data_IF_763396181155
#
_entry.id   IF_763396181155
#
_cell.length_a   1.000
_cell.length_b   1.000
_cell.length_c   1.000
_cell.angle_alpha   90.00
_cell.angle_beta   90.00
_cell.angle_gamma   90.00
#
_symmetry.space_group_name_H-M   'P 1'
#
loop_
_entity.id
_entity.type
_entity.pdbx_description
1 polymer ?
#
# COMPACT_ATOMS: atom_id res chain seq x y z
N UNK A 1 -7.97 0.32 -2.03
CA UNK A 1 -9.56 0.19 -2.08
C UNK A 1 -9.86 0.77 -3.13
N UNK A 2 -10.56 -0.19 -4.08
CA UNK A 2 -10.50 -0.02 -5.49
C UNK A 2 -11.49 1.19 -6.11
N UNK A 3 -11.23 2.09 -6.99
CA UNK A 3 -12.50 2.64 -7.43
C UNK A 3 -12.96 1.95 -9.10
N UNK A 4 -12.95 0.80 -9.19
CA UNK A 4 -13.78 -0.03 -9.72
C UNK A 4 -14.80 -0.73 -9.96
N UNK A 5 -15.25 -0.91 -8.64
CA UNK A 5 -16.37 -1.48 -8.25
C UNK A 5 -17.81 -1.10 -8.83
N UNK A 6 -18.06 0.37 -9.00
CA UNK A 6 -19.19 1.01 -8.61
C UNK A 6 -19.63 1.71 -9.68
N UNK A 7 -19.57 1.64 -10.81
CA UNK A 7 -19.93 2.77 -11.59
C UNK A 7 -20.82 1.64 -12.71
N UNK A 8 -22.34 1.78 -12.80
CA UNK A 8 -23.18 0.89 -13.89
C UNK A 8 -23.61 1.71 -14.89
N UNK A 9 -23.37 1.75 -16.11
CA UNK A 9 -23.87 2.54 -16.77
C UNK A 9 -24.64 2.10 -17.98
N UNK A 10 -25.68 3.31 -18.29
CA UNK A 10 -27.09 2.97 -19.09
C UNK A 10 -28.19 1.74 -18.72
N UNK A 11 -28.72 2.34 -18.26
CA UNK A 11 -30.12 1.49 -17.62
C UNK A 11 -30.65 0.79 -18.58
N UNK A 12 -30.67 1.25 -20.24
CA UNK A 12 -31.49 0.65 -20.98
C UNK A 12 -31.12 -0.90 -21.72
N UNK A 13 -29.76 -0.48 -21.77
CA UNK A 13 -28.89 -1.65 -22.14
C UNK A 13 -28.98 -3.18 -21.47
N UNK A 14 -28.89 -2.15 -19.85
CA UNK A 14 -29.39 -3.32 -18.93
C UNK A 14 -30.75 -3.83 -17.92
N UNK A 15 -31.51 -3.25 -18.67
CA UNK A 15 -33.30 -3.88 -18.94
C UNK A 15 -33.72 -4.26 -19.48
N UNK A 16 -34.13 -5.52 -19.25
CA UNK A 16 -34.27 -6.42 -20.52
C UNK A 16 -36.00 -7.06 -20.27
N UNK A 17 -37.09 -6.74 -21.23
CA UNK A 17 -38.72 -6.79 -21.15
C UNK A 17 -38.83 -7.83 -21.99
N UNK A 18 -39.89 -8.93 -21.52
CA UNK A 18 -40.13 -9.78 -22.55
C UNK A 18 -41.57 -9.61 -23.41
N UNK A 19 -42.59 -8.61 -23.13
CA UNK A 19 -43.46 -8.36 -23.68
C UNK A 19 -43.25 -6.77 -24.02
N UNK A 20 -43.29 -6.64 -25.32
CA UNK A 20 -43.23 -5.32 -26.45
C UNK A 20 -44.35 -4.36 -25.24
N UNK A 21 -45.65 -4.92 -24.85
CA UNK A 21 -46.33 -3.59 -24.48
C UNK A 21 -46.29 -3.34 -22.94
N UNK A 22 -45.43 -4.03 -22.21
CA UNK A 22 -44.92 -4.02 -21.04
C UNK A 22 -43.64 -3.02 -21.35
N UNK A 23 -43.12 -3.17 -22.06
CA UNK A 23 -41.75 -2.52 -22.85
C UNK A 23 -42.32 -1.11 -22.84
N UNK A 24 -43.02 -0.86 -23.90
CA UNK A 24 -43.94 0.30 -24.23
C UNK A 24 -44.21 0.98 -22.42
N UNK A 25 -44.90 0.81 -22.10
CA UNK A 25 -45.51 1.09 -20.33
C UNK A 25 -44.30 1.83 -19.99
N UNK A 26 -43.30 1.50 -19.43
CA UNK A 26 -41.77 1.22 -19.06
C UNK A 26 -41.37 2.53 -19.12
N UNK A 27 -40.88 2.22 -20.50
CA UNK A 27 -40.64 3.63 -21.07
C UNK A 27 -41.46 5.02 -21.14
N UNK A 28 -42.77 5.00 -21.42
CA UNK A 28 -43.50 6.43 -21.21
C UNK A 28 -43.68 6.32 -19.32
N UNK A 29 -43.54 5.72 -18.61
CA UNK A 29 -43.48 5.71 -17.26
C UNK A 29 -42.28 6.26 -16.79
N UNK A 30 -41.05 5.96 -16.93
CA UNK A 30 -39.47 6.32 -16.65
C UNK A 30 -39.09 7.38 -16.88
N UNK A 31 -38.82 8.55 -16.54
CA UNK A 31 -38.45 10.03 -17.35
C UNK A 31 -37.13 9.63 -18.01
N UNK A 32 -37.16 10.20 -19.28
CA UNK A 32 -36.14 10.30 -19.89
C UNK A 32 -34.95 10.38 -19.65
N UNK A 33 -34.79 11.39 -18.83
CA UNK A 33 -33.32 12.06 -17.97
C UNK A 33 -33.08 10.71 -17.61
N UNK A 34 -33.55 9.64 -16.49
CA UNK A 34 -33.22 8.73 -15.98
C UNK A 34 -32.89 7.35 -16.90
N UNK A 35 -33.43 7.33 -17.74
CA UNK A 35 -32.57 6.35 -19.18
C UNK A 35 -31.63 6.91 -19.61
N UNK A 36 -30.88 8.10 -19.55
CA UNK A 36 -29.84 8.77 -19.57
C UNK A 36 -29.33 9.08 -18.65
N UNK A 37 -28.76 8.52 -17.26
CA UNK A 37 -28.57 8.83 -15.99
C UNK A 37 -27.46 7.79 -15.85
N UNK A 38 -26.28 8.10 -15.05
CA UNK A 38 -25.38 7.30 -14.26
C UNK A 38 -25.56 6.85 -13.30
N UNK A 39 -25.39 5.96 -12.65
CA UNK A 39 -25.93 5.19 -11.27
C UNK A 39 -24.74 5.34 -10.62
N UNK A 40 -24.56 6.09 -9.13
CA UNK A 40 -23.40 5.80 -8.01
C UNK A 40 -24.50 5.26 -7.22
N UNK A 41 -23.44 4.46 -6.64
CA UNK A 41 -23.46 3.68 -5.56
C UNK A 41 -23.42 4.91 -3.67
N UNK A 42 -21.74 5.30 -4.14
CA UNK A 42 -21.48 6.27 -3.50
C UNK A 42 -21.71 7.84 -3.40
N UNK A 43 -21.78 8.67 -2.42
CA UNK A 43 -22.33 10.15 -2.37
C UNK A 43 -20.88 10.87 -3.14
N UNK A 44 -19.52 10.29 -2.95
CA UNK A 44 -18.63 11.30 -2.85
C UNK A 44 -17.97 10.60 -4.42
N UNK A 45 -18.31 9.74 -5.05
CA UNK A 45 -18.55 9.29 -6.52
C UNK A 45 -19.42 10.19 -7.33
N UNK A 46 -20.83 10.19 -6.55
CA UNK A 46 -21.74 11.28 -7.31
C UNK A 46 -21.16 12.76 -7.14
N UNK A 47 -20.86 12.94 -6.66
CA UNK A 47 -20.38 14.80 -6.12
C UNK A 47 -19.09 15.25 -7.59
N UNK A 48 -18.08 13.99 -7.45
CA UNK A 48 -17.34 13.90 -8.29
C UNK A 48 -17.79 13.51 -9.91
N UNK A 49 -18.66 13.07 -10.35
CA UNK A 49 -19.49 12.31 -11.77
C UNK A 49 -19.76 13.80 -11.68
N UNK A 50 -20.58 14.03 -11.12
CA UNK A 50 -21.71 15.32 -11.15
C UNK A 50 -20.96 16.27 -12.08
N UNK A 51 -20.30 17.14 -11.16
CA UNK A 51 -18.93 17.85 -11.34
C UNK A 51 -18.19 17.81 -12.96
N UNK A 52 -17.79 16.58 -13.29
CA UNK A 52 -17.40 16.48 -14.75
C UNK A 52 -18.44 16.09 -15.79
N UNK A 53 -19.97 15.66 -15.46
CA UNK A 53 -20.72 15.40 -16.25
C UNK A 53 -21.98 16.98 -16.82
N UNK A 54 -21.97 17.56 -15.72
CA UNK A 54 -22.40 19.14 -16.07
C UNK A 54 -22.62 19.68 -16.74
N UNK A 55 -20.83 19.94 -17.64
CA UNK A 55 -20.41 20.30 -19.17
C UNK A 55 -21.34 19.23 -20.06
N UNK A 56 -21.74 18.05 -19.80
CA UNK A 56 -22.23 17.28 -21.15
C UNK A 56 -23.74 17.22 -20.70
N UNK A 57 -24.23 17.92 -19.63
CA UNK A 57 -25.83 17.86 -19.45
C UNK A 57 -26.44 16.62 -19.18
N UNK A 58 -25.11 15.67 -18.61
CA UNK A 58 -25.77 13.85 -18.46
C UNK A 58 -25.85 14.20 -16.75
N UNK A 59 -27.19 13.60 -16.95
CA UNK A 59 -28.01 12.99 -15.04
C UNK A 59 -27.07 12.46 -14.31
N UNK A 60 -26.91 12.75 -13.32
CA UNK A 60 -26.18 11.34 -12.20
C UNK A 60 -27.23 11.24 -11.05
N UNK A 61 -27.61 10.19 -10.98
CA UNK A 61 -28.49 9.62 -10.06
C UNK A 61 -27.97 8.62 -8.84
N UNK A 62 -27.91 9.08 -7.59
CA UNK A 62 -27.58 7.81 -6.79
C UNK A 62 -28.73 6.89 -6.49
N UNK A 63 -27.68 6.12 -6.12
CA UNK A 63 -28.13 4.45 -5.26
C UNK A 63 -28.50 4.99 -4.03
N UNK A 64 -30.16 5.38 -3.68
CA UNK A 64 -30.67 5.65 -2.38
C UNK A 64 -30.62 4.43 -1.84
N UNK A 65 -29.43 4.10 -0.81
CA UNK A 65 -29.51 3.33 0.87
C UNK A 65 -30.19 3.55 1.12
N UNK A 66 -31.50 3.57 1.19
CA UNK A 66 -33.07 3.59 2.01
C UNK A 66 -33.07 2.04 2.82
N UNK A 67 -32.51 1.58 3.91
CA UNK A 67 -32.70 0.39 4.51
C UNK A 67 -33.89 -0.15 4.50
N UNK A 68 -34.97 1.15 4.14
CA UNK A 68 -36.46 1.08 3.68
C UNK A 68 -37.40 0.44 2.54
N UNK A 69 -36.34 0.04 1.80
CA UNK A 69 -36.66 -0.37 0.43
C UNK A 69 -36.82 -1.84 0.37
N UNK A 70 -37.89 -1.91 1.44
CA UNK A 70 -38.76 -4.10 1.33
C UNK A 70 -39.57 -3.51 0.28
N UNK A 71 -38.74 -3.84 -1.25
CA UNK A 71 -39.89 -3.72 -2.72
C UNK A 71 -41.28 -4.94 -2.77
N UNK A 72 -42.29 -3.84 -2.32
CA UNK A 72 -43.27 -3.55 -2.17
C UNK A 72 -43.66 -5.39 -2.63
N UNK A 73 -44.42 -6.53 -1.98
CA UNK A 73 -44.75 -7.96 -2.18
C UNK A 73 -45.90 -7.35 -3.28
N UNK A 74 -45.77 -8.55 -4.43
CA UNK A 74 -47.13 -8.00 -5.00
C UNK A 74 -47.86 -8.56 -4.34
N UNK A 75 -48.84 -7.52 -4.23
CA UNK A 75 -49.86 -8.67 -3.10
C UNK A 75 -51.64 -8.09 -4.40
N UNK A 76 -51.98 -8.96 -5.54
CA UNK A 76 -52.72 -8.99 -6.13
C UNK A 76 -53.63 -9.65 -5.75
N UNK A 77 -54.82 -8.73 -4.98
CA UNK A 77 -55.98 -9.78 -4.75
C UNK A 77 -57.13 -9.81 -5.83
N UNK A 78 -58.33 -10.91 -5.07
CA UNK A 78 -58.87 -11.32 -6.27
C UNK A 78 -60.03 -9.89 -6.66
N UNK A 79 -59.87 -9.01 -5.90
CA UNK A 79 -61.06 -8.03 -6.46
C UNK A 79 -60.20 -7.06 -8.04
N UNK A 80 -59.02 -7.22 -7.78
CA UNK A 80 -58.15 -6.00 -8.54
C UNK A 80 -57.74 -7.55 -9.71
N UNK A 81 -57.80 -8.65 -10.16
CA UNK A 81 -57.87 -9.84 -10.92
C UNK A 81 -59.25 -9.33 -11.92
N UNK A 82 -60.64 -8.85 -11.05
CA UNK A 82 -61.57 -9.06 -11.46
C UNK A 82 -61.88 -7.62 -12.26
N UNK A 83 -60.97 -6.74 -11.91
CA UNK A 83 -60.97 -5.35 -12.85
C UNK A 83 -59.83 -5.73 -13.70
N UNK A 84 -59.66 -6.87 -14.13
CA UNK A 84 -58.34 -7.21 -15.00
C UNK A 84 -57.08 -6.86 -14.60
N UNK A 85 -56.80 -6.63 -13.49
CA UNK A 85 -55.53 -6.18 -12.90
C UNK A 85 -54.42 -7.47 -12.89
N UNK A 86 -53.80 -7.47 -13.67
CA UNK A 86 -52.73 -8.87 -13.70
C UNK A 86 -51.33 -8.72 -13.21
N UNK A 87 -50.59 -7.40 -12.91
CA UNK A 87 -49.36 -7.17 -13.02
C UNK A 87 -48.84 -5.74 -12.14
N UNK A 88 -47.78 -5.93 -11.90
CA UNK A 88 -47.37 -4.44 -11.41
C UNK A 88 -46.17 -3.93 -12.27
N UNK A 89 -45.45 -2.87 -12.55
CA UNK A 89 -44.44 -2.44 -13.63
C UNK A 89 -43.26 -3.04 -13.08
N UNK A 90 -42.94 -2.82 -11.73
CA UNK A 90 -41.49 -3.38 -11.00
C UNK A 90 -41.02 -4.88 -11.36
N UNK A 91 -42.36 -5.79 -11.96
CA UNK A 91 -42.06 -7.23 -11.68
C UNK A 91 -42.22 -7.94 -13.09
N UNK A 92 -42.34 -6.62 -14.58
CA UNK A 92 -42.17 -7.12 -15.95
C UNK A 92 -40.85 -6.86 -16.44
N UNK A 93 -40.01 -6.44 -16.22
CA UNK A 93 -38.42 -6.09 -16.46
C UNK A 93 -37.73 -7.20 -15.55
N UNK A 94 -36.29 -7.21 -15.99
CA UNK A 94 -35.19 -7.83 -15.51
C UNK A 94 -34.38 -7.00 -15.34
N UNK A 95 -33.34 -6.44 -14.66
CA UNK A 95 -32.21 -5.52 -14.58
C UNK A 95 -31.55 -6.24 -13.40
N UNK A 96 -30.02 -5.69 -13.37
CA UNK A 96 -29.40 -5.87 -12.15
C UNK A 96 -29.28 -5.27 -11.21
N UNK A 97 -30.03 -6.06 -10.08
CA UNK A 97 -30.38 -5.21 -8.45
C UNK A 97 -30.17 -3.70 -8.15
N UNK A 98 -28.94 -2.96 -8.12
CA UNK A 98 -28.74 -1.95 -8.24
C UNK A 98 -29.61 -0.74 -9.29
N UNK A 99 -29.13 -0.97 -10.46
CA UNK A 99 -30.41 -0.60 -11.64
C UNK A 99 -32.09 -0.38 -11.07
N UNK A 100 -32.35 -1.74 -10.76
CA UNK A 100 -33.58 -1.92 -10.63
C UNK A 100 -34.34 -1.45 -9.32
N UNK A 101 -33.74 -0.78 -8.40
CA UNK A 101 -34.19 0.00 -7.09
C UNK A 101 -34.32 1.22 -7.61
N UNK A 102 -32.58 1.19 -7.92
CA UNK A 102 -32.92 3.10 -8.82
C UNK A 102 -34.11 3.34 -9.28
N UNK A 103 -34.49 2.73 -10.24
CA UNK A 103 -35.49 2.51 -11.52
C UNK A 103 -36.86 2.80 -10.09
N UNK A 104 -37.21 1.75 -9.61
CA UNK A 104 -38.31 0.75 -8.58
C UNK A 104 -38.28 2.58 -8.01
N UNK A 105 -37.47 2.86 -7.62
CA UNK A 105 -37.69 4.08 -6.44
C UNK A 105 -37.82 5.91 -7.04
N UNK A 106 -37.10 5.86 -8.27
CA UNK A 106 -37.49 6.71 -8.65
C UNK A 106 -38.49 7.27 -9.78
N UNK A 107 -38.68 6.25 -9.97
CA UNK A 107 -39.78 6.78 -11.00
C UNK A 107 -41.00 5.42 -10.26
N UNK A 108 -40.95 5.25 -9.14
CA UNK A 108 -42.36 4.75 -8.35
C UNK A 108 -42.70 3.23 -9.28
N UNK A 109 -42.08 2.13 -9.26
CA UNK A 109 -42.72 1.17 -10.56
C UNK A 109 -43.20 0.65 -9.57
N UNK A 110 -43.04 0.32 -8.03
CA UNK A 110 -43.77 -1.02 -7.53
C UNK A 110 -45.35 -0.38 -6.60
N UNK A 111 -45.89 0.94 -7.33
CA UNK A 111 -47.13 1.64 -7.23
C UNK A 111 -47.85 1.82 -8.43
N UNK A 112 -47.26 1.35 -9.55
CA UNK A 112 -47.71 1.31 -10.63
C UNK A 112 -48.18 0.10 -11.40
N UNK A 113 -49.44 -0.29 -11.69
CA UNK A 113 -50.18 -1.33 -11.81
C UNK A 113 -50.16 -1.57 -13.19
N UNK A 114 -50.99 -2.82 -13.93
CA UNK A 114 -50.97 -2.98 -15.06
C UNK A 114 -52.20 -3.97 -15.26
N UNK A 115 -52.74 -3.62 -16.27
CA UNK A 115 -54.71 -3.92 -16.48
C UNK A 115 -54.35 -4.26 -18.07
N UNK A 116 -55.60 -4.62 -18.47
CA UNK A 116 -56.27 -5.02 -19.34
C UNK A 116 -57.08 -4.08 -19.99
N UNK A 117 -58.18 -4.60 -21.24
CA UNK A 117 -59.40 -3.88 -21.56
C UNK A 117 -60.38 -3.80 -20.83
N UNK A 118 -60.93 -4.67 -19.78
CA UNK A 118 -62.04 -4.75 -19.11
C UNK A 118 -61.41 -3.33 -17.73
N UNK A 119 -60.15 -3.51 -17.59
CA UNK A 119 -59.45 -2.39 -16.56
C UNK A 119 -59.66 -1.10 -17.72
N UNK A 120 -59.88 -0.81 -18.65
CA UNK A 120 -60.04 0.40 -19.21
C UNK A 120 -61.40 0.74 -19.23
N UNK A 121 -62.33 -0.13 -19.37
CA UNK A 121 -63.63 -0.21 -19.57
C UNK A 121 -64.24 -0.19 -18.00
N UNK A 122 -63.64 -0.27 -17.17
CA UNK A 122 -63.91 -0.23 -15.58
C UNK A 122 -62.44 0.58 -14.51
N UNK A 123 -62.01 1.85 -15.25
CA UNK A 123 -61.25 2.60 -15.18
C UNK A 123 -61.52 3.45 -13.56
N UNK A 124 -62.86 3.69 -13.62
CA UNK A 124 -63.66 4.41 -12.51
C UNK A 124 -63.87 3.51 -11.30
N UNK A 125 -63.63 2.16 -11.15
CA UNK A 125 -63.79 1.51 -9.64
C UNK A 125 -62.18 1.32 -9.54
N UNK A 126 -61.34 1.12 -10.13
CA UNK A 126 -59.24 1.42 -9.91
C UNK A 126 -59.25 1.87 -8.67
N UNK A 127 -59.30 3.31 -8.39
CA UNK A 127 -59.05 4.06 -7.18
C UNK A 127 -59.88 3.61 -5.63
N UNK A 128 -60.92 2.42 -6.21
CA UNK A 128 -61.64 2.32 -4.90
C UNK A 128 -60.87 0.88 -4.15
N UNK A 129 -59.92 0.45 -5.21
CA UNK A 129 -59.49 -0.69 -4.22
C UNK A 129 -57.66 -0.03 -4.04
N UNK A 130 -57.32 1.23 -3.46
CA UNK A 130 -56.57 1.77 -3.21
C UNK A 130 -55.23 2.03 -4.28
N UNK A 131 -55.90 1.82 -5.48
CA UNK A 131 -54.78 1.81 -7.16
C UNK A 131 -55.30 3.09 -7.44
N UNK A 132 -54.16 3.84 -7.56
CA UNK A 132 -53.95 5.03 -8.09
C UNK A 132 -53.01 5.11 -9.80
N UNK A 133 -52.24 4.76 -9.98
CA UNK A 133 -51.42 4.74 -11.17
C UNK A 133 -51.53 3.14 -11.82
N UNK A 134 -52.54 3.26 -12.94
CA UNK A 134 -52.04 2.03 -13.73
C UNK A 134 -52.14 1.88 -15.52
N UNK A 135 -51.74 1.25 -15.74
CA UNK A 135 -51.60 1.10 -17.34
C UNK A 135 -52.62 0.59 -18.27
N UNK A 136 -53.19 0.18 -19.13
CA UNK A 136 -54.13 -0.60 -20.01
C UNK A 136 -53.19 -0.50 -21.21
N UNK A 137 -53.67 -0.94 -22.53
CA UNK A 137 -52.88 -1.51 -23.98
C UNK A 137 -52.74 0.29 -24.58
N UNK A 138 -54.22 1.02 -24.19
CA UNK A 138 -54.55 2.75 -24.99
C UNK A 138 -54.39 3.82 -24.03
N UNK A 139 -54.16 3.64 -22.63
CA UNK A 139 -54.47 4.50 -21.92
C UNK A 139 -53.08 4.19 -20.23
N UNK A 140 -52.52 5.15 -19.77
CA UNK A 140 -52.32 5.52 -18.57
C UNK A 140 -52.85 6.33 -17.65
N UNK A 141 -53.42 5.73 -16.28
CA UNK A 141 -54.62 6.64 -15.46
C UNK A 141 -53.64 6.64 -14.35
N UNK A 142 -54.07 7.96 -14.10
CA UNK A 142 -53.42 8.70 -12.69
C UNK A 142 -54.57 9.29 -12.06
N UNK A 143 -54.85 8.83 -10.78
CA UNK A 143 -55.90 9.56 -9.82
C UNK A 143 -54.89 10.33 -9.08
N UNK A 144 -55.48 11.45 -8.69
CA UNK A 144 -54.90 12.56 -7.47
C UNK A 144 -56.46 12.70 -6.95
N UNK A 145 -56.13 12.90 -5.15
CA UNK A 145 -57.49 13.20 -4.62
C UNK A 145 -56.85 14.90 -3.96
N UNK A 146 -57.70 15.55 -4.36
CA UNK A 146 -57.73 16.93 -4.25
C UNK A 146 -57.23 16.90 -2.74
N UNK A 147 -56.07 17.93 -1.96
CA UNK A 147 -56.13 18.41 -1.23
C UNK A 147 -56.86 19.14 0.16
N UNK A 148 -57.67 19.95 -0.86
CA UNK A 148 -58.56 21.09 -0.85
C UNK A 148 -60.00 20.52 -0.63
N UNK A 149 -60.52 19.84 -1.46
CA UNK A 149 -61.87 19.86 -1.74
C UNK A 149 -62.19 18.05 -1.41
N UNK A 150 -61.10 17.24 -1.09
CA UNK A 150 -61.06 16.08 -1.06
C UNK A 150 -61.86 14.85 -2.54
N UNK A 151 -62.02 15.56 -3.49
CA UNK A 151 -63.15 15.42 -5.19
C UNK A 151 -61.66 14.90 -5.58
N UNK A 152 -62.09 13.60 -6.21
CA UNK A 152 -61.18 12.93 -6.99
C UNK A 152 -61.38 12.82 -8.56
N UNK A 153 -60.01 13.19 -9.31
CA UNK A 153 -59.93 13.57 -10.96
C UNK A 153 -58.96 12.38 -11.16
N UNK A 154 -59.28 12.35 -12.85
CA UNK A 154 -58.10 11.49 -13.17
C UNK A 154 -57.37 12.14 -14.05
N UNK A 155 -56.32 11.67 -14.38
CA UNK A 155 -55.56 12.55 -15.39
C UNK A 155 -55.40 11.00 -16.36
N UNK A 156 -55.66 11.51 -17.78
CA UNK A 156 -55.59 9.95 -18.45
C UNK A 156 -54.65 10.31 -19.98
N UNK A 157 -53.45 10.08 -20.08
CA UNK A 157 -52.34 9.85 -21.20
C UNK A 157 -52.52 8.36 -21.89
N UNK A 158 -52.22 8.97 -23.28
CA UNK A 158 -52.26 7.88 -24.13
C UNK A 158 -51.17 7.41 -24.31
N UNK A 159 -50.85 6.00 -24.12
CA UNK A 159 -50.08 5.02 -24.48
C UNK A 159 -48.85 5.26 -25.59
N UNK A 160 -47.76 6.19 -25.99
CA UNK A 160 -47.23 5.97 -26.52
C UNK A 160 -46.31 5.17 -26.98
N UNK A 161 -46.17 4.89 -28.46
CA UNK A 161 -45.26 3.57 -28.58
C UNK A 161 -43.46 3.98 -28.58
N UNK A 162 -43.11 2.61 -27.79
CA UNK A 162 -41.78 2.77 -27.68
C UNK A 162 -41.09 3.22 -28.16
N UNK A 163 -39.91 4.13 -27.95
CA UNK A 163 -38.89 4.27 -29.37
C UNK A 163 -37.38 3.45 -27.91
N UNK A 164 -37.24 3.49 -27.17
CA UNK A 164 -35.93 2.80 -26.59
C UNK A 164 -35.80 1.17 -26.86
N UNK A 165 -36.86 0.66 -27.03
CA UNK A 165 -37.34 -0.74 -26.85
C UNK A 165 -37.77 -1.47 -28.56
N UNK A 166 -37.86 -0.78 -29.24
CA UNK A 166 -38.57 -1.04 -30.51
C UNK A 166 -37.89 -1.60 -31.85
N UNK A 167 -36.70 -2.55 -31.29
CA UNK A 167 -35.70 -3.27 -32.61
C UNK A 167 -34.36 -3.95 -31.71
N UNK A 168 -34.08 -4.60 -32.02
CA UNK A 168 -32.93 -5.56 -31.58
C UNK A 168 -31.26 -4.60 -32.19
N UNK A 169 -31.91 -3.55 -32.78
CA UNK A 169 -30.87 -2.04 -34.20
C UNK A 169 -31.18 -1.26 -33.12
N UNK A 170 -30.32 -0.69 -32.00
CA UNK A 170 -30.25 0.38 -31.79
C UNK A 170 -29.14 1.54 -32.34
N UNK A 171 -29.41 1.48 -33.43
CA UNK A 171 -28.21 2.44 -34.74
C UNK A 171 -28.70 3.63 -34.14
N UNK A 172 -29.90 4.70 -34.47
CA UNK A 172 -29.76 5.45 -33.95
C UNK A 172 -29.76 6.48 -33.44
N UNK A 173 -29.44 5.71 -31.84
CA UNK A 173 -28.40 6.17 -30.91
C UNK A 173 -26.97 6.04 -31.16
N UNK A 174 -26.62 5.57 -31.87
CA UNK A 174 -25.42 5.25 -32.34
C UNK A 174 -24.40 6.61 -31.96
N UNK A 175 -24.61 7.35 -32.17
CA UNK A 175 -23.86 8.74 -31.95
C UNK A 175 -23.64 9.31 -30.33
N UNK A 176 -24.84 9.20 -29.90
CA UNK A 176 -24.91 9.11 -28.19
C UNK A 176 -24.19 8.33 -27.66
N UNK A 177 -24.47 6.91 -28.06
CA UNK A 177 -23.78 5.76 -27.18
C UNK A 177 -22.09 5.79 -27.67
N UNK A 178 -21.85 6.04 -28.70
CA UNK A 178 -20.39 6.48 -29.09
C UNK A 178 -19.64 7.65 -28.43
N UNK A 179 -20.98 8.46 -28.43
CA UNK A 179 -20.31 10.02 -27.55
C UNK A 179 -20.02 9.03 -26.01
N UNK A 180 -20.65 8.66 -25.40
CA UNK A 180 -20.60 7.99 -24.10
C UNK A 180 -19.98 6.80 -24.01
N UNK A 181 -19.92 6.34 -24.76
CA UNK A 181 -18.65 5.29 -24.88
C UNK A 181 -17.01 5.66 -25.16
N UNK A 182 -17.18 6.89 -25.28
CA UNK A 182 -15.69 7.60 -25.69
C UNK A 182 -15.93 8.18 -24.22
N UNK A 183 -17.23 9.09 -23.87
CA UNK A 183 -16.97 9.85 -22.47
C UNK A 183 -16.20 8.47 -21.08
N UNK A 184 -16.97 7.11 -21.34
CA UNK A 184 -16.71 6.43 -20.25
C UNK A 184 -15.14 5.64 -20.61
N UNK A 185 -14.80 5.53 -21.77
CA UNK A 185 -13.31 5.35 -22.28
C UNK A 185 -12.24 6.62 -21.72
N UNK A 186 -12.74 7.74 -22.38
CA UNK A 186 -12.03 8.80 -21.33
C UNK A 186 -11.67 8.84 -20.17
N UNK A 187 -12.65 8.66 -19.39
CA UNK A 187 -13.23 8.50 -18.02
C UNK A 187 -12.10 7.40 -17.26
N UNK A 188 -12.25 6.31 -18.07
CA UNK A 188 -11.43 4.88 -17.38
C UNK A 188 -10.13 5.41 -17.60
N UNK A 189 -9.66 5.87 -18.59
CA UNK A 189 -8.36 6.43 -19.08
C UNK A 189 -7.79 7.36 -18.29
N UNK A 190 -8.71 8.85 -18.02
CA UNK A 190 -8.27 9.84 -16.95
C UNK A 190 -8.18 9.25 -15.43
N UNK A 191 -8.91 8.20 -15.13
CA UNK A 191 -8.95 7.58 -13.72
C UNK A 191 -7.97 6.76 -13.12
N UNK A 192 -7.57 5.83 -14.36
CA UNK A 192 -7.42 4.42 -14.16
C UNK A 192 -5.50 5.12 -14.19
N UNK A 193 -5.35 5.93 -15.58
CA UNK A 193 -3.65 5.85 -15.99
C UNK A 193 -2.99 6.78 -14.74
N UNK A 194 -3.74 8.00 -14.44
CA UNK A 194 -3.10 8.82 -13.10
C UNK A 194 -2.62 7.88 -12.14
N UNK A 195 -3.57 7.16 -11.37
CA UNK A 195 -3.13 6.54 -10.46
C UNK A 195 -2.55 5.49 -10.93
N UNK A 196 -2.25 4.43 -11.97
CA UNK A 196 -1.19 3.71 -12.07
C UNK A 196 0.03 4.19 -11.83
N UNK A 197 0.13 5.42 -12.84
CA UNK A 197 1.86 6.27 -12.71
C UNK A 197 1.79 6.76 -11.00
N UNK A 198 1.39 7.58 -10.12
CA UNK A 198 1.17 7.59 -9.06
C UNK A 198 1.51 6.62 -8.16
N UNK A 199 1.08 5.06 -8.33
CA UNK A 199 1.25 3.87 -7.31
C UNK A 199 3.16 3.82 -8.16
N UNK A 200 3.25 3.78 -9.21
CA UNK A 200 4.57 3.59 -10.09
C UNK A 200 5.72 4.05 -9.12
N UNK A 201 5.37 5.93 -9.20
CA UNK A 201 6.45 7.03 -8.86
C UNK A 201 6.51 6.43 -7.22
N UNK A 202 5.24 5.84 -6.82
CA UNK A 202 5.83 5.65 -5.22
C UNK A 202 6.54 4.63 -4.67
N UNK A 203 6.62 4.15 -5.52
CA UNK A 203 7.08 2.42 -5.49
C UNK A 203 8.74 2.63 -6.16
N UNK A 204 8.51 3.63 -7.10
CA UNK A 204 10.21 4.00 -7.33
C UNK A 204 10.80 4.97 -6.51
N UNK A 205 10.40 5.67 -5.82
CA UNK A 205 10.56 6.46 -4.29
C UNK A 205 11.02 5.79 -3.11
N UNK A 206 10.75 4.62 -2.76
CA UNK A 206 10.46 4.10 -1.89
C UNK A 206 12.04 2.92 -2.15
N UNK A 207 11.70 2.47 -3.77
CA UNK A 207 12.88 1.40 -3.55
C UNK A 207 14.31 2.23 -4.04
N UNK A 208 14.12 3.44 -4.26
CA UNK A 208 15.35 5.00 -4.15
C UNK A 208 15.37 4.93 -2.96
N UNK A 209 14.56 5.37 -2.02
CA UNK A 209 15.33 5.33 -0.35
C UNK A 209 15.45 4.27 0.44
N UNK A 210 15.40 2.92 -0.01
CA UNK A 210 16.27 1.72 0.57
C UNK A 210 17.74 1.52 -0.14
N UNK A 211 17.34 1.97 -1.33
CA UNK A 211 19.28 1.97 -1.86
C UNK A 211 19.82 2.77 -1.39
N UNK A 212 19.52 4.02 -1.17
CA UNK A 212 20.00 5.17 -0.60
C UNK A 212 20.49 4.65 1.00
N UNK A 213 19.89 3.94 1.85
CA UNK A 213 19.90 3.25 2.93
C UNK A 213 21.03 2.48 3.25
N UNK A 214 20.80 0.93 2.28
CA UNK A 214 21.95 0.49 1.43
C UNK A 214 23.15 0.98 1.34
N UNK A 215 23.42 1.89 0.69
CA UNK A 215 24.65 2.45 -0.12
C UNK A 215 25.07 3.36 1.48
N UNK A 216 24.43 4.00 2.62
CA UNK A 216 25.29 4.42 3.88
C UNK A 216 25.58 3.92 4.71
N UNK A 217 24.96 2.25 4.90
CA UNK A 217 25.22 1.27 5.80
C UNK A 217 27.02 1.00 4.68
N UNK A 218 27.04 0.66 3.53
CA UNK A 218 28.09 -0.09 3.10
C UNK A 218 29.13 1.36 3.45
N UNK A 219 29.20 2.20 3.49
CA UNK A 219 29.68 3.46 3.45
C UNK A 219 30.43 3.07 4.69
N UNK A 220 29.45 3.31 5.69
CA UNK A 220 30.43 3.04 7.16
C UNK A 220 31.09 1.45 7.31
N UNK A 221 30.15 0.67 7.21
CA UNK A 221 30.99 -0.67 7.07
C UNK A 221 32.65 -0.81 6.45
N UNK A 222 33.02 0.17 5.19
CA UNK A 222 34.10 0.18 4.34
C UNK A 222 34.89 1.23 5.45
N UNK A 223 34.03 2.32 6.13
CA UNK A 223 34.99 3.38 6.61
C UNK A 223 35.58 2.57 7.98
N UNK A 224 34.58 1.86 8.82
CA UNK A 224 35.02 0.88 9.52
C UNK A 224 36.01 -0.51 9.19
N UNK A 225 36.36 -0.92 8.59
CA UNK A 225 37.09 -1.96 8.11
C UNK A 225 38.56 -1.22 7.96
N UNK A 226 38.65 0.02 6.83
CA UNK A 226 39.76 0.73 6.95
C UNK A 226 40.10 1.06 8.14
N UNK A 227 39.79 1.83 8.79
CA UNK A 227 39.94 2.30 10.42
C UNK A 227 40.66 0.57 11.44
N UNK A 228 39.65 -0.54 11.22
CA UNK A 228 40.19 -1.56 11.74
C UNK A 228 41.68 -1.85 10.98
N UNK A 229 41.79 -1.35 9.70
CA UNK A 229 43.20 -1.91 8.97
C UNK A 229 44.32 -1.10 9.36
N UNK A 230 43.99 0.25 9.27
CA UNK A 230 45.36 1.02 9.90
C UNK A 230 45.23 0.79 11.49
N UNK A 231 44.48 0.39 12.57
CA UNK A 231 44.89 0.16 14.07
C UNK A 231 45.54 -1.00 14.11
N UNK A 232 45.31 -2.26 12.79
CA UNK A 232 46.12 -3.65 12.82
C UNK A 232 47.55 -3.07 12.49
N UNK A 233 47.87 -2.66 11.32
CA UNK A 233 48.89 -2.05 10.38
C UNK A 233 49.80 -1.17 12.08
N UNK A 234 49.52 0.08 12.83
CA UNK A 234 50.62 0.09 13.93
C UNK A 234 50.29 -0.67 15.15
N UNK A 235 49.74 -2.09 15.65
CA UNK A 235 49.81 -2.85 16.42
C UNK A 235 51.34 -4.07 15.84
N UNK A 236 51.18 -3.66 14.65
CA UNK A 236 52.30 -5.06 14.09
C UNK A 236 53.24 -4.07 13.92
N UNK A 237 53.26 -3.01 13.65
CA UNK A 237 54.33 -1.78 13.74
C UNK A 237 54.91 -1.88 15.34
N UNK A 238 54.20 -1.22 16.40
CA UNK A 238 54.37 -1.97 17.42
C UNK A 238 55.51 -3.11 17.87
N UNK A 239 54.47 -4.37 17.76
CA UNK A 239 55.27 -5.44 18.01
C UNK A 239 56.76 -5.88 17.15
N UNK A 240 57.09 -5.00 16.40
CA UNK A 240 58.14 -5.40 15.46
C UNK A 240 58.80 -4.37 16.26
N UNK A 241 58.66 -3.24 16.81
CA UNK A 241 59.65 -2.19 17.67
C UNK A 241 59.50 -2.99 19.64
N UNK A 242 58.72 -3.59 19.70
CA UNK A 242 58.87 -4.23 21.18
C UNK A 242 60.06 -5.44 20.40
N UNK A 243 59.76 -6.40 19.72
CA UNK A 243 60.41 -7.54 19.58
C UNK A 243 61.99 -6.85 19.52
N UNK A 244 62.45 -5.81 18.79
CA UNK A 244 63.84 -4.93 18.62
C UNK A 244 64.53 -5.12 20.16
N UNK A 245 63.53 -4.09 20.88
CA UNK A 245 63.92 -3.54 21.85
C UNK A 245 64.05 -4.73 23.40
N UNK A 246 63.29 -6.21 22.85
CA UNK A 246 63.78 -7.12 23.78
C UNK A 246 64.92 -7.97 23.10
N UNK A 247 65.01 -8.05 21.88
CA UNK A 247 66.74 -8.71 21.90
C UNK A 247 67.31 -8.08 22.13
N UNK A 248 67.89 -6.36 22.43
CA UNK A 248 68.73 -5.21 23.00
C UNK A 248 68.65 -5.75 24.54
N UNK A 249 67.94 -5.79 25.27
CA UNK A 249 67.63 -6.32 26.42
C UNK A 249 68.22 -6.86 26.73
N UNK A 250 67.88 -8.09 26.12
CA UNK A 250 68.10 -10.00 26.21
C UNK A 250 69.75 -9.67 25.52
N UNK A 251 70.56 -8.94 24.90
CA UNK A 251 71.56 -8.39 24.62
C UNK A 251 72.31 -8.24 25.62
N UNK A 252 71.88 -6.79 26.55
CA UNK A 252 72.72 -6.38 28.11
C UNK A 252 72.46 -7.11 28.71
N UNK A 253 72.09 -7.90 29.22
CA UNK A 253 71.64 -9.09 30.37
C UNK A 253 72.08 -10.14 29.96
N UNK A 254 72.91 -10.37 29.12
CA UNK A 254 74.03 -11.15 28.80
C UNK A 254 75.26 -10.77 29.05
N UNK A 255 76.04 -9.46 28.80
CA UNK A 255 76.81 -8.57 28.78
C UNK A 255 76.98 -8.23 30.00
N UNK A 256 75.72 -7.92 31.48
CA UNK A 256 76.05 -7.93 32.40
C UNK A 256 76.18 -9.25 33.31
N UNK A 257 75.71 -10.10 32.68
CA UNK A 257 76.27 -12.07 33.41
C UNK A 257 77.49 -11.47 33.06
N UNK A 258 78.07 -11.57 31.83
CA UNK A 258 79.43 -11.79 31.76
C UNK A 258 80.47 -11.04 32.02
N UNK A 259 80.07 -9.50 32.68
CA UNK A 259 80.64 -8.73 33.39
C UNK A 259 81.10 -8.84 34.94
N UNK A 260 79.97 -9.47 35.61
CA UNK A 260 79.62 -10.05 36.63
C UNK A 260 80.17 -11.14 37.05
N UNK A 261 80.53 -12.28 36.13
CA UNK A 261 81.54 -13.10 35.96
C UNK A 261 82.81 -12.58 35.98
N UNK A 262 83.18 -11.64 35.29
CA UNK A 262 84.38 -10.88 35.67
C UNK A 262 85.32 -10.71 36.89
N UNK A 263 84.21 -10.07 37.10
CA UNK A 263 84.48 -9.23 38.55
C UNK A 263 84.79 -10.44 39.45
N UNK A 264 83.59 -11.37 39.74
CA UNK A 264 84.27 -12.27 40.62
C UNK A 264 85.13 -13.53 40.10
N UNK A 265 85.55 -13.18 39.48
CA UNK A 265 87.10 -14.40 38.83
C UNK A 265 88.52 -13.14 39.42
N UNK A 266 88.11 -12.08 39.36
CA UNK A 266 89.13 -10.97 39.54
C UNK A 266 89.25 -11.10 40.98
N UNK A 267 87.85 -10.58 41.86
CA UNK A 267 88.00 -11.09 43.16
C UNK A 267 88.74 -12.24 43.77
N UNK A 268 88.08 -13.26 43.16
CA UNK A 268 89.17 -14.50 43.29
C UNK A 268 90.63 -14.60 42.99
N UNK A 269 91.27 -13.78 42.25
CA UNK A 269 92.67 -13.79 41.74
C UNK A 269 93.28 -13.10 42.39
N UNK A 270 92.35 -11.67 43.41
CA UNK A 270 93.29 -10.93 44.18
C UNK A 270 93.34 -11.72 45.09
N UNK A 271 92.05 -12.42 45.64
CA UNK A 271 92.14 -12.94 47.45
C UNK A 271 93.43 -13.93 47.21
N UNK A 272 93.67 -14.70 46.22
CA UNK A 272 94.40 -16.02 45.82
C UNK A 272 96.35 -15.10 46.13
N UNK A 273 96.38 -13.91 45.38
CA UNK A 273 97.20 -13.05 44.84
C UNK A 273 97.56 -12.48 46.93
N UNK A 274 96.63 -11.57 47.85
CA UNK A 274 97.18 -11.84 48.96
C UNK A 274 97.05 -13.03 49.78
N UNK A 275 96.70 -14.03 49.25
CA UNK A 275 97.55 -15.00 49.97
C UNK A 275 98.43 -15.92 49.92
N UNK A 276 98.96 -15.60 48.59
CA UNK A 276 100.17 -16.43 48.69
C UNK A 276 101.65 -15.12 48.87
N UNK A 277 100.84 -13.63 48.82
CA UNK A 277 101.82 -12.42 49.36
C UNK A 277 101.78 -13.00 51.33
N UNK A 278 100.83 -13.01 51.46
CA UNK A 278 101.17 -13.27 52.68
C UNK A 278 101.93 -14.62 53.39
N UNK A 279 101.93 -15.92 52.60
CA UNK A 279 102.73 -16.85 52.47
C UNK A 279 104.15 -16.72 52.46
N UNK A 280 104.67 -16.13 50.94
CA UNK A 280 105.56 -15.48 50.61
C UNK A 280 106.28 -14.46 52.32
N UNK A 281 105.54 -13.47 52.31
CA UNK A 281 105.82 -12.69 53.35
C UNK A 281 106.59 -14.02 55.20
N UNK A 282 105.50 -14.80 55.23
CA UNK A 282 106.18 -15.56 55.98
C UNK A 282 107.74 -16.32 55.79
N UNK A 283 107.59 -17.00 54.94
CA UNK A 283 108.78 -17.80 54.44
C UNK A 283 109.91 -16.81 54.36
N UNK A 284 109.98 -15.29 53.90
CA UNK A 284 110.40 -14.48 54.01
C UNK A 284 111.45 -13.85 55.11
N UNK A 285 110.11 -13.79 56.15
CA UNK A 285 110.87 -13.26 57.93
C UNK A 285 111.20 -14.85 58.37
N UNK A 286 111.12 -15.95 58.16
CA UNK A 286 111.14 -17.24 58.80
C UNK A 286 113.16 -17.12 57.68
N UNK A 287 113.43 -17.52 56.66
CA UNK A 287 114.46 -17.22 55.91
C UNK A 287 115.34 -16.40 56.98
N UNK A 288 114.62 -14.76 56.70
CA UNK A 288 115.67 -13.80 57.14
C UNK A 288 115.94 -14.28 58.99
N UNK A 289 115.24 -15.17 59.24
CA UNK A 289 115.58 -15.80 60.90
C UNK A 289 116.74 -16.32 60.79
N UNK A 290 116.94 -17.41 60.06
CA UNK A 290 117.31 -18.84 59.97
C UNK A 290 118.96 -17.62 59.62
N UNK A 291 118.61 -16.99 58.33
CA UNK A 291 120.37 -16.51 57.69
C UNK A 291 120.13 -15.18 57.72
N UNK A 292 121.49 -14.58 58.79
CA UNK A 292 121.60 -13.19 58.34
C UNK A 292 122.28 -12.72 56.90
N UNK A 293 121.91 -12.14 56.36
CA UNK A 293 122.26 -11.74 54.92
C UNK A 293 123.35 -10.47 55.63
N UNK A 294 124.59 -10.93 55.61
CA UNK A 294 125.80 -9.94 56.00
C UNK A 294 125.86 -9.00 54.64
N UNK A 295 126.67 -7.92 54.50
CA UNK A 295 126.76 -7.36 53.55
C UNK A 295 126.85 -7.70 51.98
N UNK A 296 128.31 -8.67 52.36
CA UNK A 296 129.17 -9.32 51.33
C UNK A 296 127.89 -10.29 50.38
N UNK A 297 126.90 -10.23 50.99
CA UNK A 297 125.92 -11.48 50.02
C UNK A 297 124.99 -10.69 49.17
N UNK A 298 124.51 -9.56 49.57
CA UNK A 298 123.75 -8.91 49.11
C UNK A 298 124.49 -7.97 47.88
N UNK A 299 125.77 -7.88 47.53
CA UNK A 299 126.56 -7.92 46.05
C UNK A 299 126.68 -9.11 45.06
N UNK A 300 126.88 -9.99 45.24
CA UNK A 300 126.44 -11.09 44.15
C UNK A 300 125.23 -11.46 43.80
N UNK A 301 124.21 -10.97 44.30
CA UNK A 301 122.91 -10.99 43.72
C UNK A 301 122.42 -9.60 42.68
N UNK A 302 123.42 -8.65 43.08
CA UNK A 302 123.19 -7.37 41.71
C UNK A 302 123.74 -8.13 40.58
N UNK A 303 124.65 -8.88 40.24
CA UNK A 303 125.38 -9.54 39.29
C UNK A 303 125.59 -10.16 38.71
N UNK A 304 123.67 -10.39 38.60
CA UNK A 304 123.19 -11.51 37.77
C UNK A 304 121.65 -10.70 37.20
#
# INVERSE_FOLDING_TARGET
>A
MGLQDTIHCFNCSQVNVQDKFHATYLENHVPNYIWKSFITQDASDRDYIVGQMKKYGIPVLNKVVDEGIRRRPLDINPEMKKLGIYSRLDQVFVAPDTVKDVLISQAILDDSYIGNDETNRRADKVPKLGISDFWTPENHYRWSKSRYGGYMSAFVDAVYPSRLFKSSMCYNLSLDTFVIYIIHLSFLILVSLPTQILIQQRQLEDEGANIHKQKDFLIEAVALKWSHTEKQMASIELNAKIWEMEKGVNYFEKLEKDANMAARDYEDCKRMTQEYKMKLSMVKRHAESITKITQDLAKEFLEV
#
